data_IF_126970658390
#
_entry.id   IF_126970658390
#
_cell.length_a   1.000
_cell.length_b   1.000
_cell.length_c   1.000
_cell.angle_alpha   90.00
_cell.angle_beta   90.00
_cell.angle_gamma   90.00
#
_symmetry.space_group_name_H-M   'P 1'
#
loop_
_entity.id
_entity.type
_entity.pdbx_description
1 polymer ?
#
# COMPACT_ATOMS: atom_id res chain seq x y z
N UNK A 1 -10.56 -18.58 -18.60
CA UNK A 1 -9.50 -17.68 -17.06
C UNK A 1 -10.16 -18.70 -16.07
N UNK A 2 -8.98 -19.58 -15.41
CA UNK A 2 -9.24 -20.03 -14.05
C UNK A 2 -9.11 -18.95 -13.25
N UNK A 3 -10.21 -19.00 -12.28
CA UNK A 3 -10.37 -18.17 -11.35
C UNK A 3 -9.41 -19.28 -10.30
N UNK A 4 -8.91 -18.32 -9.61
CA UNK A 4 -8.54 -18.93 -7.94
C UNK A 4 -9.96 -18.95 -7.38
N UNK A 5 -10.53 -20.40 -7.26
CA UNK A 5 -11.59 -21.20 -6.80
C UNK A 5 -11.79 -20.80 -5.33
N UNK A 6 -11.99 -20.16 -4.71
CA UNK A 6 -12.24 -19.45 -3.35
C UNK A 6 -12.51 -20.59 -2.40
N UNK A 7 -12.79 -22.38 -3.01
CA UNK A 7 -12.74 -23.32 -2.36
C UNK A 7 -11.63 -23.48 -2.31
N UNK A 8 -10.13 -23.27 -3.19
CA UNK A 8 -8.60 -23.83 -2.99
C UNK A 8 -7.99 -22.90 -1.87
N UNK A 9 -8.22 -21.41 -1.69
CA UNK A 9 -7.54 -20.93 -0.86
C UNK A 9 -8.51 -21.23 0.59
N UNK A 10 -9.70 -21.27 0.83
CA UNK A 10 -10.32 -22.05 2.20
C UNK A 10 -9.63 -23.24 2.07
N UNK A 11 -9.52 -24.12 1.42
CA UNK A 11 -8.60 -25.17 1.89
C UNK A 11 -6.85 -25.03 1.76
N UNK A 12 -6.65 -24.19 1.57
CA UNK A 12 -4.93 -23.87 1.50
C UNK A 12 -4.94 -23.19 3.19
N UNK A 13 -6.01 -22.89 3.62
CA UNK A 13 -6.25 -22.04 5.06
C UNK A 13 -6.25 -23.16 6.15
N UNK A 14 -7.41 -24.14 5.73
CA UNK A 14 -7.80 -24.99 6.64
C UNK A 14 -6.65 -25.99 6.58
N UNK A 15 -5.79 -26.22 5.85
CA UNK A 15 -4.86 -27.29 5.82
C UNK A 15 -3.47 -26.89 6.66
N UNK A 16 -3.17 -25.79 6.64
CA UNK A 16 -2.18 -25.08 7.01
C UNK A 16 -2.82 -24.69 8.83
N UNK A 17 -3.89 -24.86 9.29
CA UNK A 17 -4.85 -24.39 10.69
C UNK A 17 -3.99 -26.03 11.19
N UNK A 18 -4.28 -27.17 10.15
CA UNK A 18 -4.32 -28.42 10.76
C UNK A 18 -2.93 -28.60 10.99
N UNK A 19 -1.82 -28.42 10.37
CA UNK A 19 0.02 -28.48 10.82
C UNK A 19 0.12 -28.02 11.41
N UNK A 20 -0.26 -26.59 11.49
CA UNK A 20 0.02 -25.66 12.83
C UNK A 20 -0.74 -26.28 14.24
N UNK A 21 -1.60 -26.50 14.34
CA UNK A 21 -2.07 -27.40 15.42
C UNK A 21 -1.32 -28.89 15.50
N UNK A 22 -0.98 -29.59 14.48
CA UNK A 22 -0.38 -30.91 14.69
C UNK A 22 0.93 -30.50 15.45
N UNK A 23 1.57 -29.60 14.66
CA UNK A 23 3.06 -29.22 15.24
C UNK A 23 2.59 -28.67 16.92
N UNK A 24 1.60 -28.04 17.23
CA UNK A 24 1.90 -27.31 18.49
C UNK A 24 1.17 -28.57 19.65
N UNK A 25 0.84 -29.45 18.71
CA UNK A 25 -0.01 -30.69 20.09
C UNK A 25 1.78 -31.59 19.94
N UNK A 26 2.25 -31.98 18.81
CA UNK A 26 3.86 -32.16 18.98
C UNK A 26 4.77 -31.66 20.39
N UNK A 27 4.77 -30.36 20.19
CA UNK A 27 5.52 -29.88 20.84
C UNK A 27 5.02 -29.96 22.33
N UNK A 28 3.71 -29.74 22.62
CA UNK A 28 3.44 -29.52 23.92
C UNK A 28 3.67 -31.19 24.72
N UNK A 29 2.94 -32.44 23.45
CA UNK A 29 3.21 -33.74 23.87
C UNK A 29 4.87 -34.12 24.40
N UNK A 30 5.85 -33.28 23.31
CA UNK A 30 7.52 -33.86 23.97
C UNK A 30 7.35 -33.03 24.92
N UNK A 31 7.02 -31.96 25.54
CA UNK A 31 7.22 -31.51 26.35
C UNK A 31 6.59 -31.61 28.26
N UNK A 32 5.41 -32.67 27.56
CA UNK A 32 4.47 -33.22 28.94
C UNK A 32 5.45 -34.59 28.96
N UNK A 33 5.85 -35.19 28.37
CA UNK A 33 6.55 -36.88 28.35
C UNK A 33 8.33 -36.75 28.64
N UNK A 34 8.89 -35.34 28.46
CA UNK A 34 9.94 -35.14 29.23
C UNK A 34 9.80 -35.01 30.52
N UNK A 35 8.66 -34.17 30.86
CA UNK A 35 8.72 -33.71 32.51
C UNK A 35 8.35 -35.64 33.22
N UNK A 36 7.21 -35.94 32.52
CA UNK A 36 6.88 -37.27 33.62
C UNK A 36 7.78 -39.08 32.76
N UNK A 37 9.11 -38.47 32.25
CA UNK A 37 9.69 -39.38 31.87
C UNK A 37 9.16 -40.84 30.85
N UNK A 38 8.15 -40.25 30.17
CA UNK A 38 7.66 -41.28 29.33
C UNK A 38 8.37 -41.13 28.31
N UNK A 39 7.85 -42.43 26.94
CA UNK A 39 8.88 -42.85 25.94
C UNK A 39 7.82 -41.94 24.88
N UNK A 40 8.24 -42.62 23.59
CA UNK A 40 7.76 -41.85 22.54
C UNK A 40 7.60 -40.48 21.90
N UNK A 41 9.10 -39.89 22.65
CA UNK A 41 9.18 -38.47 21.98
C UNK A 41 9.93 -38.89 20.15
N UNK A 42 10.14 -39.77 19.77
CA UNK A 42 10.34 -40.13 18.35
C UNK A 42 8.89 -39.42 17.62
N UNK A 43 8.14 -40.29 17.85
CA UNK A 43 6.55 -39.70 17.29
C UNK A 43 6.10 -38.25 17.37
N UNK A 44 5.99 -37.98 18.55
CA UNK A 44 5.74 -36.96 19.05
C UNK A 44 6.29 -35.49 17.74
N UNK A 45 8.33 -35.45 18.00
CA UNK A 45 8.64 -35.00 17.31
C UNK A 45 8.58 -35.10 15.49
N UNK A 46 8.50 -36.41 15.07
CA UNK A 46 7.76 -36.37 13.57
C UNK A 46 6.42 -35.51 13.07
N UNK A 47 5.35 -35.58 14.28
CA UNK A 47 4.60 -34.81 14.76
C UNK A 47 4.93 -33.16 14.24
N UNK A 48 5.67 -33.20 15.37
CA UNK A 48 5.91 -31.11 15.15
C UNK A 48 7.01 -30.80 13.71
N UNK A 49 7.66 -31.59 13.25
CA UNK A 49 8.50 -31.59 12.32
C UNK A 49 7.77 -31.79 10.97
N UNK A 50 6.86 -32.82 10.28
CA UNK A 50 5.72 -32.44 9.54
C UNK A 50 4.72 -31.15 9.91
N UNK A 51 4.32 -30.96 10.93
CA UNK A 51 3.59 -29.92 11.09
C UNK A 51 4.24 -28.36 11.02
N UNK A 52 5.28 -28.52 11.19
CA UNK A 52 5.90 -27.11 10.74
C UNK A 52 6.17 -26.68 9.40
N UNK A 53 6.86 -28.00 9.18
CA UNK A 53 6.65 -28.01 7.07
C UNK A 53 5.58 -27.92 6.38
N UNK A 54 4.77 -28.88 6.87
CA UNK A 54 3.30 -28.46 5.87
C UNK A 54 2.76 -27.00 6.42
N UNK A 55 2.77 -26.34 7.39
CA UNK A 55 2.16 -25.03 7.99
C UNK A 55 3.06 -23.98 7.38
N UNK A 56 4.29 -24.54 6.79
CA UNK A 56 5.49 -23.35 5.98
C UNK A 56 4.59 -23.08 4.69
N UNK A 57 4.48 -24.47 4.29
CA UNK A 57 4.36 -24.79 2.82
C UNK A 57 2.86 -24.07 2.68
N UNK A 58 1.96 -24.20 3.38
CA UNK A 58 0.68 -23.92 2.95
C UNK A 58 0.24 -22.27 2.96
N UNK A 59 2.00 -21.81 4.29
CA UNK A 59 1.28 -20.24 4.48
C UNK A 59 2.59 -19.48 3.12
N UNK A 60 3.48 -20.45 2.51
CA UNK A 60 3.96 -20.22 1.47
C UNK A 60 2.96 -19.67 -0.04
N UNK A 61 2.29 -21.00 0.08
CA UNK A 61 1.26 -20.86 -1.28
C UNK A 61 0.04 -19.88 -1.20
N UNK A 62 -0.53 -19.26 0.43
CA UNK A 62 -0.95 -18.46 0.60
C UNK A 62 -0.60 -17.25 0.32
N UNK A 63 0.82 -16.93 0.66
CA UNK A 63 1.87 -15.85 0.54
C UNK A 63 1.52 -15.56 -1.18
N UNK A 64 1.58 -16.45 -1.53
CA UNK A 64 1.56 -16.53 -3.65
C UNK A 64 0.16 -15.90 -3.95
N UNK A 65 -0.69 -16.70 -3.30
CA UNK A 65 -2.35 -16.47 -4.09
C UNK A 65 -2.89 -15.09 -3.34
N UNK A 66 -1.90 -14.83 -2.38
CA UNK A 66 -2.83 -13.43 -1.85
C UNK A 66 -3.02 -11.77 -2.37
N UNK A 67 -4.71 -11.85 -2.15
CA UNK A 67 -5.07 -10.69 -3.13
C UNK A 67 -5.29 -10.67 -4.24
N UNK A 68 -4.81 -11.39 -5.36
CA UNK A 68 -5.32 -12.34 -6.94
C UNK A 68 -6.70 -13.11 -6.30
N UNK A 69 -7.26 -12.58 -7.70
CA UNK A 69 -8.57 -13.32 -8.29
C UNK A 69 -8.39 -14.36 -8.77
N UNK A 70 -7.55 -14.66 -9.81
CA UNK A 70 -7.09 -15.29 -11.27
C UNK A 70 -5.30 -15.56 -11.00
N UNK A 71 -4.51 -16.34 -12.05
CA UNK A 71 -3.43 -16.23 -12.13
C UNK A 71 -2.82 -15.62 -13.20
N UNK A 72 -3.76 -15.22 -14.30
CA UNK A 72 -3.81 -13.96 -14.84
C UNK A 72 -4.15 -12.61 -14.73
N UNK A 73 -4.56 -12.68 -13.53
CA UNK A 73 -5.25 -11.39 -13.44
C UNK A 73 -3.83 -10.79 -12.17
N UNK A 74 -3.05 -9.90 -12.76
CA UNK A 74 -1.86 -9.14 -12.08
C UNK A 74 -2.74 -8.13 -11.06
N UNK A 75 -3.79 -8.18 -11.00
CA UNK A 75 -4.53 -6.76 -9.91
C UNK A 75 -4.46 -7.18 -8.46
N UNK A 76 -4.16 -6.56 -7.23
CA UNK A 76 -4.23 -7.10 -6.33
C UNK A 76 -5.37 -6.60 -5.48
N UNK A 77 -6.51 -6.98 -5.22
CA UNK A 77 -7.96 -6.54 -4.01
C UNK A 77 -7.23 -6.70 -2.65
N UNK A 78 -7.38 -5.35 -2.81
CA UNK A 78 -7.58 -4.77 -1.06
C UNK A 78 -9.14 -5.04 -0.25
N UNK A 79 -8.99 -6.17 0.72
CA UNK A 79 -10.38 -5.95 1.30
C UNK A 79 -10.44 -5.05 2.51
N UNK A 80 -11.89 -5.09 2.86
CA UNK A 80 -11.98 -3.90 4.09
C UNK A 80 -11.29 -3.58 5.03
N UNK A 81 -10.40 -5.19 5.98
CA UNK A 81 -9.54 -5.22 6.67
C UNK A 81 -8.07 -4.13 6.16
N UNK A 82 -7.58 -4.21 4.92
CA UNK A 82 -6.83 -3.65 4.52
C UNK A 82 -6.73 -2.18 4.33
N UNK A 83 -7.77 -1.23 4.85
CA UNK A 83 -8.35 -0.05 4.66
C UNK A 83 -8.26 0.65 6.44
N UNK A 84 -7.54 -0.32 7.35
CA UNK A 84 -7.26 -0.07 8.52
C UNK A 84 -5.94 0.21 8.58
N UNK A 85 -5.51 1.50 9.12
CA UNK A 85 -4.16 1.90 9.33
C UNK A 85 -3.36 0.68 9.66
N UNK A 86 -1.47 0.61 9.19
CA UNK A 86 -0.96 -0.64 9.61
C UNK A 86 -0.48 -0.65 11.00
N UNK A 87 -0.28 0.97 11.82
CA UNK A 87 -0.20 1.00 13.05
C UNK A 87 -1.02 0.64 13.75
N UNK A 88 -2.58 0.77 13.57
CA UNK A 88 -3.51 0.59 14.47
C UNK A 88 -3.36 -1.18 14.53
N UNK A 89 -3.24 -1.46 13.24
CA UNK A 89 -3.04 -3.70 13.44
C UNK A 89 -2.30 -3.79 13.82
N UNK A 90 -1.01 -3.47 13.87
CA UNK A 90 0.17 -3.54 15.22
C UNK A 90 -0.31 -3.87 16.24
N UNK A 91 -0.66 -2.34 17.04
CA UNK A 91 -1.21 -2.52 18.08
C UNK A 91 -2.43 -3.53 19.14
N UNK A 92 -3.31 -3.29 17.98
CA UNK A 92 -4.46 -4.61 18.38
C UNK A 92 -3.78 -6.33 18.27
N UNK A 93 -2.73 -6.65 16.99
CA UNK A 93 -2.19 -8.09 17.32
C UNK A 93 -1.42 -7.59 18.58
N UNK A 94 -0.73 -6.86 18.60
CA UNK A 94 0.02 -7.03 20.49
C UNK A 94 -0.58 -7.27 21.42
N UNK A 95 -1.56 -6.18 21.48
CA UNK A 95 -2.87 -6.19 22.87
C UNK A 95 -3.79 -7.87 22.60
N UNK A 96 -3.61 -7.82 21.31
CA UNK A 96 -4.56 -9.45 21.50
C UNK A 96 -3.38 -10.53 21.83
N UNK A 97 -1.90 -10.55 21.88
CA UNK A 97 -1.22 -11.95 21.99
C UNK A 97 -0.71 -11.45 23.36
N UNK A 98 -0.95 -10.11 23.90
CA UNK A 98 -1.05 -9.64 25.67
C UNK A 98 -1.87 -10.21 26.25
N UNK A 99 -3.29 -10.33 25.62
CA UNK A 99 -4.24 -10.89 26.34
C UNK A 99 -4.27 -12.45 26.60
N UNK A 100 -4.05 -12.81 25.37
CA UNK A 100 -3.56 -14.30 25.94
C UNK A 100 -2.69 -15.08 26.48
N UNK A 101 -1.74 -14.37 26.60
CA UNK A 101 -0.73 -14.56 27.49
C UNK A 101 -1.38 -14.38 29.15
N UNK A 102 -1.94 -13.20 29.43
CA UNK A 102 -2.51 -12.83 30.36
C UNK A 102 -3.38 -13.89 31.03
N UNK A 103 -3.88 -14.36 30.13
CA UNK A 103 -5.26 -15.45 30.21
C UNK A 103 -4.66 -16.82 30.57
N UNK A 104 -3.20 -16.77 29.71
CA UNK A 104 -3.17 -18.02 29.97
C UNK A 104 -2.32 -18.37 31.78
N UNK A 105 -1.69 -17.06 31.72
CA UNK A 105 -1.13 -17.27 33.04
C UNK A 105 -2.28 -17.65 34.34
N UNK A 106 -3.16 -16.59 34.31
CA UNK A 106 -4.48 -16.54 35.37
C UNK A 106 -4.57 -18.40 35.28
N UNK A 107 -5.29 -18.51 33.86
CA UNK A 107 -5.39 -20.62 34.39
C UNK A 107 -4.49 -21.51 33.96
N UNK A 108 -3.13 -20.65 34.47
CA UNK A 108 -2.24 -22.05 34.92
C UNK A 108 -2.63 -22.80 36.30
N UNK A 109 -3.11 -22.12 36.89
CA UNK A 109 -3.41 -22.80 38.26
C UNK A 109 -4.46 -23.52 38.39
N UNK A 110 -5.48 -23.86 37.24
CA UNK A 110 -6.72 -24.98 37.07
C UNK A 110 -5.86 -26.22 36.66
N UNK A 111 -6.12 -27.37 37.35
CA UNK A 111 -5.34 -27.76 37.12
C UNK A 111 -6.04 -28.75 35.91
N UNK A 112 -5.48 -29.03 34.97
CA UNK A 112 -6.58 -29.55 34.21
C UNK A 112 -5.64 -31.25 33.34
N UNK A 113 -6.72 -32.00 33.35
CA UNK A 113 -6.00 -33.70 32.65
C UNK A 113 -5.27 -32.82 31.47
N UNK A 114 -4.63 -34.36 31.08
CA UNK A 114 -3.47 -34.08 29.69
C UNK A 114 -4.66 -33.34 28.81
N UNK A 115 -6.03 -34.34 28.62
CA UNK A 115 -6.75 -34.33 27.07
C UNK A 115 -7.13 -32.65 27.45
N UNK A 116 -8.26 -32.42 28.83
CA UNK A 116 -8.31 -30.65 28.59
C UNK A 116 -7.28 -29.91 28.36
N UNK A 117 -5.94 -30.25 28.41
CA UNK A 117 -5.56 -29.13 28.50
C UNK A 117 -4.69 -29.00 26.93
N UNK A 118 -4.46 -30.04 26.15
CA UNK A 118 -4.62 -30.20 24.56
C UNK A 118 -5.47 -29.58 24.24
N UNK A 119 -6.59 -29.79 24.42
CA UNK A 119 -7.95 -29.43 23.85
C UNK A 119 -7.53 -27.95 24.15
N UNK A 120 -7.52 -27.39 25.17
CA UNK A 120 -7.09 -25.65 25.48
C UNK A 120 -6.22 -25.11 24.89
N UNK A 121 -4.81 -25.85 24.18
CA UNK A 121 -3.51 -25.44 24.29
C UNK A 121 -3.73 -24.92 22.22
N UNK A 122 -4.73 -26.43 21.73
CA UNK A 122 -4.93 -26.31 20.55
C UNK A 122 -6.15 -25.49 19.99
N UNK A 123 -7.09 -25.02 21.00
CA UNK A 123 -8.07 -23.88 20.71
C UNK A 123 -7.39 -22.35 20.57
N UNK A 124 -6.76 -22.32 21.87
CA UNK A 124 -6.01 -21.11 22.07
C UNK A 124 -5.32 -20.78 20.61
N UNK A 125 -4.35 -21.79 20.09
CA UNK A 125 -3.47 -21.92 18.88
C UNK A 125 -4.32 -21.36 17.92
N UNK A 126 -5.30 -22.42 17.73
CA UNK A 126 -5.96 -21.77 16.51
C UNK A 126 -6.55 -20.35 16.21
N UNK A 127 -7.40 -19.55 17.68
CA UNK A 127 -7.42 -18.28 17.54
C UNK A 127 -6.11 -17.22 17.03
N UNK A 128 -5.17 -17.53 17.88
CA UNK A 128 -3.89 -16.95 17.84
C UNK A 128 -3.44 -17.23 16.23
N UNK A 129 -3.97 -18.08 15.68
CA UNK A 129 -2.80 -18.28 14.17
C UNK A 129 -4.11 -17.87 13.65
N UNK A 130 -5.64 -17.96 13.39
CA UNK A 130 -6.89 -16.83 12.61
C UNK A 130 -6.09 -15.50 13.20
N UNK A 131 -6.17 -14.94 14.12
CA UNK A 131 -5.63 -13.50 13.98
C UNK A 131 -4.27 -13.45 13.50
N UNK A 132 -3.61 -14.09 12.95
CA UNK A 132 -2.08 -13.80 13.17
C UNK A 132 -2.14 -13.63 11.33
N UNK A 133 -3.02 -15.06 10.56
CA UNK A 133 -3.39 -14.59 9.19
C UNK A 133 -3.98 -13.90 8.74
N UNK A 134 -5.19 -13.41 9.33
CA UNK A 134 -5.82 -12.34 8.72
C UNK A 134 -4.56 -10.89 9.01
N UNK A 135 -3.67 -10.47 10.23
CA UNK A 135 -2.63 -9.10 10.21
C UNK A 135 -2.03 -9.76 8.59
N UNK A 136 -1.44 -10.99 8.81
CA UNK A 136 -0.42 -11.20 7.98
C UNK A 136 -0.84 -11.21 6.10
N UNK A 137 -1.89 -11.53 6.06
CA UNK A 137 -2.20 -11.67 4.70
C UNK A 137 -2.78 -9.74 4.27
N UNK A 138 -2.98 -9.26 5.42
CA UNK A 138 -3.39 -7.91 5.23
C UNK A 138 -1.72 -6.95 4.83
N UNK A 139 -1.24 -7.56 5.31
CA UNK A 139 0.21 -6.82 5.36
C UNK A 139 0.72 -7.36 3.73
N UNK A 140 0.86 -8.76 3.27
CA UNK A 140 1.18 -9.12 2.73
C UNK A 140 -0.04 -8.82 1.05
N UNK A 141 -1.00 -8.46 1.20
CA UNK A 141 -1.76 -7.93 0.21
C UNK A 141 -0.98 -6.19 0.10
N UNK A 142 -0.88 -5.55 0.96
CA UNK A 142 -0.39 -3.79 1.35
C UNK A 142 1.12 -3.86 0.60
N UNK A 143 2.07 -4.92 0.67
CA UNK A 143 3.32 -5.18 0.02
C UNK A 143 3.11 -5.15 -1.39
N UNK A 144 2.18 -6.11 -1.98
CA UNK A 144 2.19 -6.10 -3.36
C UNK A 144 1.92 -5.37 -3.82
N UNK A 145 0.80 -4.14 -2.91
CA UNK A 145 0.34 -3.19 -3.70
C UNK A 145 0.59 -2.03 -3.28
N UNK A 146 2.06 -1.99 -3.53
CA UNK A 146 2.96 -0.83 -3.05
C UNK A 146 2.47 0.29 -1.87
N UNK A 147 0.80 -0.17 -1.33
CA UNK A 147 0.17 0.65 -0.19
C UNK A 147 0.28 0.82 1.23
N UNK A 148 1.81 0.15 1.47
CA UNK A 148 2.08 -0.16 3.15
C UNK A 148 2.23 0.76 3.75
N UNK A 149 3.02 1.99 3.17
CA UNK A 149 3.94 3.13 3.84
C UNK A 149 2.08 4.19 3.58
N UNK A 150 1.47 3.89 2.30
CA UNK A 150 0.07 5.11 2.30
C UNK A 150 -0.80 4.84 3.67
N UNK A 151 -1.01 3.82 4.21
CA UNK A 151 -1.98 3.23 5.21
C UNK A 151 -0.94 2.92 6.34
N UNK A 152 -0.04 3.74 6.74
CA UNK A 152 0.80 4.00 8.08
C UNK A 152 1.17 5.73 8.58
N UNK A 153 0.22 5.33 9.91
CA UNK A 153 -0.03 6.89 10.01
C UNK A 153 1.63 7.48 10.77
N UNK A 154 1.86 6.54 11.41
CA UNK A 154 3.07 6.96 12.09
C UNK A 154 3.80 7.99 10.07
N UNK A 155 4.02 7.10 9.17
CA UNK A 155 4.63 8.09 8.25
C UNK A 155 4.01 8.82 7.52
N UNK A 156 2.27 8.90 7.64
CA UNK A 156 1.56 10.21 7.15
C UNK A 156 1.93 11.16 8.25
N UNK A 157 2.20 11.22 9.64
CA UNK A 157 2.49 12.24 10.11
C UNK A 157 4.05 12.65 10.28
N UNK A 158 4.69 12.03 9.94
CA UNK A 158 6.14 12.01 9.71
C UNK A 158 6.30 12.98 8.49
N UNK A 159 5.87 12.63 7.48
CA UNK A 159 5.71 13.41 6.00
C UNK A 159 4.73 15.03 6.53
N UNK A 160 3.73 14.46 6.55
CA UNK A 160 3.33 15.88 7.82
C UNK A 160 4.32 16.86 8.39
N UNK A 161 4.73 16.56 9.64
CA UNK A 161 6.21 17.50 10.32
C UNK A 161 7.26 17.72 9.16
N UNK A 162 6.79 16.65 8.43
CA UNK A 162 8.39 17.39 7.65
C UNK A 162 7.98 18.36 6.74
N UNK A 163 6.69 18.35 5.98
CA UNK A 163 6.11 19.13 4.75
C UNK A 163 6.18 21.02 6.35
N UNK A 164 5.61 20.53 7.42
CA UNK A 164 5.31 21.64 7.78
C UNK A 164 6.90 22.75 8.79
N UNK A 165 7.73 21.33 9.01
CA UNK A 165 9.19 21.79 9.37
C UNK A 165 9.87 22.39 7.94
N UNK A 166 9.85 21.30 6.59
CA UNK A 166 10.44 22.28 5.37
C UNK A 166 9.96 23.76 5.45
N UNK A 167 8.41 24.05 5.27
CA UNK A 167 7.91 25.10 4.89
C UNK A 167 8.23 26.15 6.01
N UNK A 168 8.16 25.76 7.27
CA UNK A 168 8.64 26.60 8.48
C UNK A 168 9.59 27.08 8.67
N UNK A 169 10.91 26.17 7.87
CA UNK A 169 12.10 27.36 7.98
C UNK A 169 11.84 28.08 7.02
N UNK A 170 11.35 28.41 5.66
CA UNK A 170 11.51 29.51 4.76
C UNK A 170 10.27 29.50 4.42
N UNK A 171 9.54 30.24 5.07
CA UNK A 171 8.50 30.53 4.76
C UNK A 171 8.40 31.79 3.79
N UNK A 172 9.45 32.76 2.95
CA UNK A 172 9.48 33.21 1.89
C UNK A 172 9.72 32.38 0.86
N UNK A 173 10.12 31.24 0.82
CA UNK A 173 10.46 30.71 -0.50
C UNK A 173 8.76 29.83 -0.71
N UNK A 174 8.24 29.49 0.14
CA UNK A 174 6.67 29.27 -0.23
C UNK A 174 6.04 29.68 -0.16
N UNK A 175 6.14 31.34 0.03
CA UNK A 175 5.09 32.36 -0.63
C UNK A 175 5.42 32.67 -1.84
N UNK A 176 7.00 32.66 -2.28
CA UNK A 176 7.49 33.04 -3.40
C UNK A 176 7.43 32.33 -4.48
N UNK A 177 7.13 30.62 -4.44
CA UNK A 177 6.72 29.42 -5.40
C UNK A 177 5.49 29.87 -5.60
N UNK A 178 4.89 30.08 -4.56
CA UNK A 178 3.18 30.27 -4.73
C UNK A 178 2.70 31.27 -5.59
N UNK A 179 3.74 32.67 -5.64
CA UNK A 179 3.49 33.54 -6.50
C UNK A 179 4.01 33.52 -7.80
N UNK A 180 4.90 33.24 -7.86
CA UNK A 180 5.75 32.22 -9.49
C UNK A 180 4.41 31.84 -10.36
N UNK A 181 3.89 30.43 -9.09
CA UNK A 181 3.06 30.14 -10.20
C UNK A 181 2.04 30.88 -10.54
N UNK A 182 1.39 31.46 -9.44
CA UNK A 182 0.09 32.28 -9.81
C UNK A 182 0.87 32.93 -11.07
N UNK A 183 1.20 33.96 -11.30
CA UNK A 183 1.85 34.75 -12.38
C UNK A 183 1.50 33.90 -13.58
N UNK A 184 2.83 32.28 -13.49
CA UNK A 184 2.27 31.86 -14.54
C UNK A 184 1.17 31.53 -15.18
N UNK A 185 0.21 30.85 -14.18
CA UNK A 185 -1.19 30.43 -14.51
C UNK A 185 -1.94 31.89 -14.95
N UNK A 186 -2.04 33.16 -14.12
CA UNK A 186 -2.28 34.09 -14.97
C UNK A 186 -2.16 34.81 -16.06
N UNK A 187 -0.27 34.71 -16.49
CA UNK A 187 -0.05 34.82 -17.97
C UNK A 187 -0.58 33.54 -19.16
N UNK A 188 -1.47 32.79 -18.61
CA UNK A 188 -1.47 31.35 -19.26
C UNK A 188 -2.83 31.43 -19.86
N UNK A 189 -3.90 31.93 -18.81
CA UNK A 189 -5.21 32.08 -18.70
C UNK A 189 -4.86 33.85 -19.50
N UNK A 190 -4.44 35.21 -19.71
CA UNK A 190 -4.23 36.05 -20.42
C UNK A 190 -4.33 35.82 -22.23
N UNK A 191 -2.80 34.88 -22.31
CA UNK A 191 -2.60 34.42 -23.69
C UNK A 191 -4.28 33.22 -24.34
N UNK A 192 -4.34 32.51 -23.48
CA UNK A 192 -5.71 31.73 -24.00
C UNK A 192 -6.91 32.62 -24.24
N UNK A 193 -6.96 34.01 -23.90
CA UNK A 193 -8.20 34.93 -23.86
C UNK A 193 -7.76 35.71 -25.17
N UNK A 194 -6.67 35.46 -25.55
CA UNK A 194 -6.05 36.00 -27.14
C UNK A 194 -5.59 37.16 -26.70
N UNK A 195 -4.86 37.82 -25.14
CA UNK A 195 -3.79 38.70 -25.14
C UNK A 195 -2.25 38.47 -25.29
N UNK A 196 -1.92 37.84 -26.95
CA UNK A 196 -0.89 38.01 -26.84
C UNK A 196 0.68 39.07 -27.14
N UNK A 197 0.24 40.13 -26.02
CA UNK A 197 1.24 41.09 -25.43
C UNK A 197 1.98 40.43 -24.22
N UNK A 198 1.39 39.62 -23.71
CA UNK A 198 1.53 39.61 -22.36
C UNK A 198 2.96 38.16 -22.64
N UNK A 199 4.10 38.85 -22.05
CA UNK A 199 5.38 38.02 -21.49
C UNK A 199 5.78 38.07 -20.22
N UNK A 200 6.13 36.90 -19.73
CA UNK A 200 6.75 36.77 -18.76
C UNK A 200 8.54 37.09 -18.45
N UNK A 201 8.39 37.61 -17.66
CA UNK A 201 10.19 38.15 -16.92
C UNK A 201 10.96 36.85 -16.51
N UNK A 202 11.27 36.04 -17.69
CA UNK A 202 12.16 34.42 -17.12
C UNK A 202 13.13 35.03 -16.16
N UNK A 203 14.00 36.12 -15.83
CA UNK A 203 14.90 36.05 -14.90
C UNK A 203 13.94 35.90 -13.52
N UNK A 204 12.90 36.20 -13.15
CA UNK A 204 11.98 36.30 -12.09
C UNK A 204 11.74 35.16 -11.40
N UNK A 205 12.05 34.10 -12.26
CA UNK A 205 11.29 32.93 -12.14
C UNK A 205 12.45 31.91 -11.76
N UNK A 206 12.30 30.89 -10.57
CA UNK A 206 13.33 30.25 -10.18
C UNK A 206 13.49 28.47 -10.34
N UNK A 207 14.33 27.94 -10.66
CA UNK A 207 14.28 26.68 -11.00
C UNK A 207 13.28 26.09 -11.34
N UNK A 208 12.24 25.24 -11.35
CA UNK A 208 11.18 24.56 -12.50
C UNK A 208 10.60 25.79 -13.25
N UNK A 209 9.87 26.82 -12.36
CA UNK A 209 9.22 27.60 -12.46
C UNK A 209 9.93 28.34 -14.12
N UNK A 210 10.78 28.47 -13.95
CA UNK A 210 12.30 29.29 -15.06
C UNK A 210 11.47 28.35 -16.14
N UNK A 211 11.96 27.23 -16.51
CA UNK A 211 11.63 26.67 -17.75
C UNK A 211 10.39 26.35 -18.57
N UNK A 212 9.32 26.53 -17.13
CA UNK A 212 7.64 26.86 -17.41
C UNK A 212 7.53 28.03 -18.24
N UNK A 213 8.03 29.52 -17.52
CA UNK A 213 7.94 30.98 -17.88
C UNK A 213 8.65 30.80 -19.25
N UNK A 214 9.72 30.14 -19.47
CA UNK A 214 10.41 30.32 -21.26
C UNK A 214 9.58 29.46 -21.76
N UNK A 215 9.24 28.00 -21.72
CA UNK A 215 7.94 27.88 -22.48
C UNK A 215 6.13 28.21 -22.43
N UNK A 216 5.96 29.12 -21.75
CA UNK A 216 4.68 29.94 -22.00
C UNK A 216 4.94 31.17 -22.96
N UNK A 217 6.22 31.71 -22.93
CA UNK A 217 6.32 32.57 -23.85
C UNK A 217 7.17 31.99 -24.98
N UNK A 218 7.23 30.95 -25.29
CA UNK A 218 7.78 29.83 -26.40
C UNK A 218 6.03 29.87 -27.13
N UNK A 219 5.53 29.45 -26.39
CA UNK A 219 3.83 29.15 -26.68
C UNK A 219 3.26 30.42 -27.13
N UNK A 220 3.45 31.32 -26.69
CA UNK A 220 2.75 33.13 -27.37
C UNK A 220 3.39 33.46 -28.41
N UNK A 221 5.04 33.33 -28.56
CA UNK A 221 5.51 33.64 -29.65
C UNK A 221 4.96 32.87 -30.88
N UNK A 222 5.04 31.29 -31.11
CA UNK A 222 4.40 31.08 -31.71
C UNK A 222 2.89 31.03 -32.39
N UNK A 223 1.88 30.71 -31.22
CA UNK A 223 0.76 31.54 -31.51
C UNK A 223 0.68 33.10 -32.07
N UNK A 224 1.36 33.86 -31.57
CA UNK A 224 1.71 35.35 -32.50
C UNK A 224 1.66 35.30 -33.65
N UNK A 225 2.69 35.09 -34.26
CA UNK A 225 3.40 34.43 -35.26
C UNK A 225 2.34 33.70 -36.48
N UNK A 226 1.36 32.68 -36.36
CA UNK A 226 0.64 32.11 -36.73
C UNK A 226 -0.62 32.60 -36.82
N UNK A 227 -1.16 33.51 -36.27
CA UNK A 227 -2.13 34.72 -36.20
C UNK A 227 -1.63 35.69 -37.20
N UNK A 228 -0.72 36.39 -37.14
CA UNK A 228 -0.38 37.14 -38.31
C UNK A 228 -0.17 36.66 -39.49
N UNK A 229 0.64 35.81 -39.85
CA UNK A 229 0.31 34.61 -40.91
C UNK A 229 -1.09 34.42 -41.41
N UNK A 230 -1.54 33.84 -40.59
CA UNK A 230 -3.03 33.80 -41.34
C UNK A 230 -4.00 35.15 -41.65
N UNK A 231 -3.97 36.26 -41.20
CA UNK A 231 -3.94 37.55 -41.19
C UNK A 231 -3.10 38.12 -43.05
N UNK A 232 -2.02 37.45 -42.55
CA UNK A 232 -1.37 37.96 -44.34
C UNK A 232 -2.43 37.06 -45.56
N UNK A 233 -2.71 35.89 -45.26
CA UNK A 233 -2.89 35.27 -46.22
C UNK A 233 -3.95 35.09 -46.28
N UNK A 234 -5.52 35.83 -45.77
CA UNK A 234 -6.00 36.32 -45.93
C UNK A 234 -6.79 37.72 -46.64
N UNK A 235 -5.78 38.10 -46.43
CA UNK A 235 -5.59 39.73 -47.34
C UNK A 235 -4.95 39.13 -48.84
N UNK A 236 -3.96 38.30 -48.63
CA UNK A 236 -3.54 37.86 -50.29
C UNK A 236 -4.91 37.29 -50.97
N UNK A 237 -5.31 36.55 -50.50
CA UNK A 237 -7.08 35.86 -50.70
C UNK A 237 -7.73 37.25 -51.44
N UNK A 238 -7.87 38.27 -50.18
CA UNK A 238 -9.11 38.91 -50.78
C UNK A 238 -8.37 39.69 -51.55
N UNK A 239 -7.02 40.47 -52.24
CA UNK A 239 -6.15 41.23 -52.93
C UNK A 239 -6.51 40.38 -54.38
N UNK A 240 -6.20 39.28 -54.28
CA UNK A 240 -6.59 38.35 -55.32
C UNK A 240 -7.77 38.46 -56.04
N UNK A 241 -9.14 37.99 -55.08
CA UNK A 241 -10.04 38.22 -55.12
C UNK A 241 -10.87 39.23 -56.25
N UNK A 242 -9.93 40.11 -55.56
CA UNK A 242 -10.49 42.06 -56.17
C UNK A 242 -9.70 42.34 -57.52
N UNK A 243 -8.21 41.43 -57.58
CA UNK A 243 -7.70 41.92 -58.89
C UNK A 243 -8.38 40.67 -59.86
N UNK A 244 -9.22 39.87 -59.90
CA UNK A 244 -9.57 38.98 -60.46
C UNK A 244 -11.13 38.97 -61.36
N UNK A 245 -11.67 40.42 -60.35
CA UNK A 245 -13.25 40.63 -60.88
C UNK A 245 -13.08 42.27 -61.47
N UNK A 246 -11.90 42.67 -61.87
CA UNK A 246 -11.52 43.38 -62.76
C UNK A 246 -11.12 43.38 -63.92
#
# INVERSE_FOLDING_TARGET
MKEFSSGKKGAAIVMHQMFLIMMLCGIYGIGYNLRRHIGGLRILSLFMVIGMVGSFVFLAYLTGVAGRRSEEDATIYLTWIDKIYTDIQMVLFVAFIYLVLFLGRNLHDIQFELSGLMVAVGTVGYLVDVVFLLFYMSIVRRVKNNTLLTYSLIYQAGSFLRRVFISGQNPRLCTRKARERYEIQHAIEKIAAGALDTTLDVEQFHGQERGIAASVNNIRAGLSEAIQERIRNERMKADLITNVSH
#
